data_IF_661931420329
#
_entry.id   IF_661931420329
#
_cell.length_a   1.000
_cell.length_b   1.000
_cell.length_c   1.000
_cell.angle_alpha   90.00
_cell.angle_beta   90.00
_cell.angle_gamma   90.00
#
_symmetry.space_group_name_H-M   'P 1'
#
loop_
_entity.id
_entity.type
_entity.pdbx_description
1 polymer ?
#
# COMPACT_ATOMS: atom_id res chain seq x y z
N UNK A 1 17.89 -23.60 -6.33
CA UNK A 1 18.71 -23.55 -4.25
C UNK A 1 19.91 -22.36 -4.61
N UNK A 2 20.79 -22.13 -5.18
CA UNK A 2 21.80 -21.09 -5.22
C UNK A 2 21.31 -19.66 -4.99
N UNK A 3 20.18 -19.24 -5.85
CA UNK A 3 19.48 -17.94 -5.68
C UNK A 3 18.94 -17.72 -4.44
N UNK A 4 18.43 -19.42 -4.07
CA UNK A 4 17.21 -18.57 -2.42
C UNK A 4 18.43 -19.06 -1.60
N UNK A 5 19.82 -19.41 -1.41
CA UNK A 5 20.96 -19.35 -0.43
C UNK A 5 20.97 -17.92 -0.59
N UNK A 6 21.98 -17.40 -1.36
CA UNK A 6 22.18 -15.85 -1.60
C UNK A 6 21.34 -15.23 -1.22
N UNK A 7 19.94 -15.05 -1.35
CA UNK A 7 19.12 -14.26 -1.01
C UNK A 7 18.69 -14.06 0.51
N UNK A 8 18.91 -15.14 1.24
CA UNK A 8 18.63 -15.84 2.34
C UNK A 8 19.60 -14.82 3.15
N UNK A 9 20.85 -15.27 2.83
CA UNK A 9 22.08 -14.52 3.21
C UNK A 9 22.15 -12.92 3.36
N UNK A 10 21.62 -12.40 1.81
CA UNK A 10 21.60 -11.12 2.28
C UNK A 10 20.04 -10.36 2.59
N UNK A 11 19.29 -10.85 2.91
CA UNK A 11 18.19 -10.81 3.88
C UNK A 11 18.69 -10.67 5.07
N UNK A 12 19.65 -11.73 5.98
CA UNK A 12 19.98 -11.71 6.99
C UNK A 12 21.16 -10.80 7.31
N UNK A 13 21.99 -10.41 6.42
CA UNK A 13 22.83 -9.25 6.14
C UNK A 13 21.70 -8.09 6.63
N UNK A 14 20.67 -7.34 5.67
CA UNK A 14 19.88 -7.13 6.41
C UNK A 14 19.69 -6.15 6.91
N UNK A 15 19.36 -7.37 7.92
CA UNK A 15 19.37 -7.11 9.71
C UNK A 15 19.96 -6.55 10.23
N UNK A 16 21.04 -7.16 9.97
CA UNK A 16 22.61 -6.56 10.30
C UNK A 16 23.09 -5.60 10.13
N UNK A 17 22.80 -5.01 9.15
CA UNK A 17 23.19 -3.42 8.75
C UNK A 17 22.57 -2.52 9.41
N UNK A 18 21.68 -3.01 10.31
CA UNK A 18 21.20 -1.74 11.16
C UNK A 18 22.05 -1.57 12.12
N UNK A 19 22.52 -2.38 12.46
CA UNK A 19 23.88 -1.76 13.23
C UNK A 19 25.37 -2.01 12.91
N UNK A 20 25.65 -2.52 12.11
CA UNK A 20 26.71 -2.42 10.83
C UNK A 20 26.28 -2.17 9.60
N UNK A 21 26.54 -0.53 9.54
CA UNK A 21 26.41 -0.22 8.09
C UNK A 21 27.39 -0.64 6.83
N UNK A 22 28.79 -1.43 7.00
CA UNK A 22 29.55 -1.76 6.40
C UNK A 22 28.88 -2.89 5.47
N UNK A 23 27.98 -3.50 6.46
CA UNK A 23 27.61 -5.00 6.21
C UNK A 23 26.13 -4.80 4.72
N UNK A 24 25.96 -3.25 4.37
CA UNK A 24 25.11 -3.08 3.37
C UNK A 24 26.07 -3.22 2.24
N UNK A 25 27.40 -3.42 1.28
CA UNK A 25 28.10 -3.67 0.36
C UNK A 25 28.16 -4.91 0.31
N UNK A 26 28.51 -5.79 1.63
CA UNK A 26 27.94 -7.07 1.27
C UNK A 26 26.94 -7.59 1.21
N UNK A 27 25.52 -7.08 1.74
CA UNK A 27 24.38 -7.51 1.35
C UNK A 27 23.95 -7.38 -0.42
N UNK A 28 24.64 -6.23 -0.81
CA UNK A 28 24.22 -5.66 -2.23
C UNK A 28 24.85 -6.52 -3.12
N UNK A 29 25.84 -6.87 -2.74
CA UNK A 29 26.88 -8.21 -3.89
C UNK A 29 26.49 -9.85 -3.48
N UNK A 30 25.71 -10.01 -2.15
CA UNK A 30 24.74 -11.05 -2.64
C UNK A 30 23.38 -10.90 -3.58
N UNK A 31 22.44 -9.74 -2.86
CA UNK A 31 21.62 -9.66 -3.91
C UNK A 31 21.52 -10.43 -5.48
N UNK A 32 22.76 -9.34 -6.00
CA UNK A 32 23.19 -9.19 -7.30
C UNK A 32 23.62 -10.59 -7.36
N UNK A 33 24.30 -11.13 -6.61
CA UNK A 33 24.71 -12.94 -7.27
C UNK A 33 23.15 -13.89 -7.38
N UNK A 34 22.24 -13.58 -6.30
CA UNK A 34 20.99 -13.93 -6.14
C UNK A 34 19.86 -13.79 -7.22
N UNK A 35 20.15 -12.54 -8.06
CA UNK A 35 19.14 -12.29 -9.68
C UNK A 35 20.41 -12.77 -10.73
N UNK A 36 21.55 -13.02 -10.60
CA UNK A 36 22.41 -13.77 -11.58
C UNK A 36 22.22 -15.34 -12.02
N UNK A 37 21.78 -15.92 -10.38
CA UNK A 37 21.06 -17.14 -10.40
C UNK A 37 19.77 -17.02 -11.01
N UNK A 38 18.75 -16.31 -11.07
CA UNK A 38 17.39 -16.60 -11.31
C UNK A 38 17.21 -16.47 -12.62
N UNK A 39 18.32 -15.50 -13.06
CA UNK A 39 18.66 -15.30 -14.75
C UNK A 39 19.08 -16.58 -15.17
N UNK A 40 19.75 -16.93 -15.26
CA UNK A 40 20.20 -18.80 -15.37
C UNK A 40 19.49 -19.27 -15.22
N UNK A 41 18.67 -19.53 -13.89
CA UNK A 41 17.49 -20.76 -13.87
C UNK A 41 16.53 -20.14 -15.18
N UNK A 42 15.92 -18.94 -15.46
CA UNK A 42 15.23 -18.31 -16.63
C UNK A 42 15.69 -18.80 -17.94
N UNK A 43 16.55 -18.79 -18.19
CA UNK A 43 17.42 -19.57 -19.58
C UNK A 43 17.52 -20.98 -19.33
N UNK A 44 17.19 -21.46 -18.52
CA UNK A 44 17.01 -23.24 -18.12
C UNK A 44 15.83 -23.48 -18.36
N UNK A 45 14.88 -22.74 -17.95
CA UNK A 45 13.69 -23.17 -18.14
C UNK A 45 12.86 -22.78 -19.78
N UNK A 46 13.80 -21.70 -20.33
CA UNK A 46 13.41 -21.71 -21.81
C UNK A 46 13.22 -22.94 -22.72
N UNK A 47 13.98 -24.17 -22.16
CA UNK A 47 13.87 -25.34 -22.61
C UNK A 47 12.66 -25.94 -23.51
N UNK A 48 12.17 -26.40 -24.26
CA UNK A 48 11.16 -26.83 -24.85
C UNK A 48 10.73 -27.99 -23.94
N UNK A 49 11.54 -28.58 -22.93
CA UNK A 49 11.08 -29.58 -22.02
C UNK A 49 10.74 -29.05 -20.79
N UNK A 50 10.59 -27.95 -20.81
CA UNK A 50 9.92 -27.11 -19.56
C UNK A 50 8.86 -26.51 -20.24
N UNK A 51 7.33 -26.52 -19.05
CA UNK A 51 6.27 -26.09 -19.12
C UNK A 51 6.18 -24.84 -18.85
N UNK A 52 5.04 -24.43 -19.72
CA UNK A 52 4.76 -23.14 -19.52
C UNK A 52 4.18 -22.67 -17.84
N UNK A 53 3.98 -23.22 -17.05
CA UNK A 53 3.74 -22.75 -15.61
C UNK A 53 5.07 -22.54 -15.17
N UNK A 54 5.97 -23.11 -15.26
CA UNK A 54 7.32 -23.23 -14.41
C UNK A 54 8.47 -22.22 -15.19
N UNK A 55 8.10 -21.74 -16.92
CA UNK A 55 8.54 -20.69 -17.63
C UNK A 55 8.21 -19.36 -16.70
N UNK A 56 6.60 -19.09 -16.34
CA UNK A 56 6.21 -17.95 -15.96
C UNK A 56 6.75 -17.94 -14.67
N UNK A 57 6.50 -19.03 -13.69
CA UNK A 57 7.31 -18.98 -12.57
C UNK A 57 9.03 -18.26 -12.41
N UNK A 58 9.46 -18.70 -13.24
CA UNK A 58 11.12 -18.57 -13.24
C UNK A 58 10.64 -16.85 -13.17
N UNK A 59 10.29 -16.57 -14.40
CA UNK A 59 10.08 -15.24 -15.16
C UNK A 59 9.90 -14.01 -14.01
N UNK A 60 8.61 -14.40 -13.24
CA UNK A 60 8.18 -13.44 -11.95
C UNK A 60 9.13 -13.48 -10.71
N UNK A 61 10.15 -15.12 -10.39
CA UNK A 61 11.06 -14.95 -9.83
C UNK A 61 11.96 -14.19 -9.87
N UNK A 62 12.95 -14.10 -11.16
CA UNK A 62 13.61 -13.39 -11.65
C UNK A 62 13.50 -11.45 -11.42
N UNK A 63 11.94 -11.32 -12.03
CA UNK A 63 11.41 -9.92 -11.99
C UNK A 63 11.64 -9.26 -10.43
N UNK A 64 11.12 -10.34 -9.40
CA UNK A 64 11.30 -10.01 -8.22
C UNK A 64 12.48 -9.45 -7.81
N UNK A 65 13.52 -10.83 -7.86
CA UNK A 65 14.93 -10.75 -7.46
C UNK A 65 15.92 -9.73 -8.07
N UNK A 66 15.53 -8.70 -9.22
CA UNK A 66 15.76 -8.09 -9.85
C UNK A 66 15.27 -6.65 -9.53
N UNK A 67 14.04 -6.76 -8.69
CA UNK A 67 13.38 -5.54 -8.07
C UNK A 67 13.84 -5.12 -6.97
N UNK A 68 14.01 -6.14 -5.85
CA UNK A 68 15.02 -6.41 -4.77
C UNK A 68 16.48 -5.68 -4.81
N UNK A 69 17.20 -6.22 -6.36
CA UNK A 69 18.17 -5.26 -6.52
C UNK A 69 18.44 -3.59 -6.74
N UNK A 70 17.72 -3.27 -7.73
CA UNK A 70 17.49 -2.28 -8.03
C UNK A 70 16.60 -1.55 -6.72
N UNK A 71 15.83 -1.93 -5.72
CA UNK A 71 15.46 -1.15 -4.62
C UNK A 71 16.48 -0.96 -3.88
N UNK A 72 17.70 -1.83 -3.55
CA UNK A 72 18.26 -1.50 -2.65
C UNK A 72 19.08 -0.63 -2.85
N UNK A 73 19.65 -0.31 -4.74
CA UNK A 73 20.44 0.28 -5.27
C UNK A 73 19.67 2.03 -5.60
N UNK A 74 18.83 2.12 -4.56
CA UNK A 74 17.25 2.76 -4.78
C UNK A 74 17.22 3.78 -5.91
N UNK A 75 17.39 2.97 -7.13
CA UNK A 75 16.90 2.60 -8.71
C UNK A 75 15.45 2.45 -8.56
N UNK A 76 14.32 3.51 -7.82
CA UNK A 76 12.95 3.17 -7.73
C UNK A 76 12.28 2.72 -8.95
N UNK A 77 12.54 3.90 -10.03
CA UNK A 77 11.73 3.49 -11.08
C UNK A 77 11.72 2.06 -11.45
N UNK A 78 13.39 1.62 -11.86
CA UNK A 78 13.57 -0.17 -12.48
C UNK A 78 13.08 -0.72 -11.33
N UNK A 79 13.41 -0.77 -10.36
CA UNK A 79 12.53 -1.49 -9.00
C UNK A 79 10.59 -1.73 -9.40
N UNK A 80 10.08 -0.53 -9.50
CA UNK A 80 8.89 -0.56 -10.02
C UNK A 80 8.13 -1.36 -11.21
N UNK A 81 9.31 -1.27 -12.12
CA UNK A 81 8.87 -1.25 -13.73
C UNK A 81 9.33 -3.15 -12.94
N UNK A 82 9.91 -3.77 -12.46
CA UNK A 82 10.55 -4.91 -12.14
C UNK A 82 9.63 -5.79 -11.14
N UNK A 83 8.92 -5.23 -10.48
CA UNK A 83 7.85 -5.61 -9.28
C UNK A 83 6.40 -5.64 -9.97
N UNK A 84 6.32 -4.33 -11.17
CA UNK A 84 4.92 -5.03 -11.64
C UNK A 84 4.69 -5.74 -12.84
N UNK A 85 6.03 -6.14 -13.84
CA UNK A 85 5.88 -7.15 -14.18
C UNK A 85 6.34 -8.99 -13.61
N UNK A 86 6.79 -8.33 -12.07
CA UNK A 86 6.30 -9.67 -11.37
C UNK A 86 4.80 -10.15 -10.96
N UNK A 87 4.50 -8.94 -10.47
CA UNK A 87 2.61 -8.84 -9.86
C UNK A 87 2.17 -9.27 -11.26
N UNK A 88 2.29 -8.89 -12.27
CA UNK A 88 1.28 -8.87 -13.46
C UNK A 88 1.81 -10.40 -13.73
N UNK A 89 2.70 -11.36 -13.78
CA UNK A 89 2.81 -12.40 -14.34
C UNK A 89 2.26 -13.48 -13.02
N UNK A 90 2.66 -13.19 -11.41
CA UNK A 90 1.51 -13.57 -10.74
C UNK A 90 -0.14 -13.61 -10.42
N UNK A 91 -0.30 -12.56 -11.10
CA UNK A 91 -2.10 -12.31 -11.51
C UNK A 91 -2.59 -13.15 -12.62
N UNK A 92 -1.67 -13.01 -13.72
CA UNK A 92 -1.69 -14.21 -14.80
C UNK A 92 -1.62 -15.61 -14.43
N UNK A 93 -0.69 -16.02 -13.38
CA UNK A 93 -0.92 -17.53 -13.13
C UNK A 93 -2.09 -17.52 -12.44
N UNK A 94 -2.13 -16.69 -11.25
CA UNK A 94 -3.59 -16.73 -10.48
C UNK A 94 -4.93 -16.85 -11.06
N UNK A 95 -4.68 -16.25 -12.21
CA UNK A 95 -6.39 -16.45 -13.03
C UNK A 95 -6.08 -17.68 -13.78
N UNK A 96 -5.46 -18.25 -14.14
CA UNK A 96 -5.26 -19.34 -14.55
C UNK A 96 -4.99 -20.84 -14.00
N UNK A 97 -4.81 -20.59 -12.98
CA UNK A 97 -5.44 -22.08 -11.38
C UNK A 97 -6.51 -22.18 -11.07
N UNK A 98 -6.61 -22.89 -10.58
CA UNK A 98 -7.31 -23.11 -9.15
C UNK A 98 -7.48 -22.42 -8.36
N UNK A 99 -8.42 -22.01 -7.62
CA UNK A 99 -8.79 -21.32 -6.86
C UNK A 99 -7.78 -21.29 -4.82
N UNK A 100 -7.43 -22.33 -4.86
CA UNK A 100 -6.71 -23.35 -3.64
C UNK A 100 -4.97 -22.50 -4.29
N UNK A 101 -4.58 -22.67 -5.37
CA UNK A 101 -3.36 -21.95 -5.89
C UNK A 101 -3.25 -20.77 -6.24
N UNK A 102 -4.33 -20.12 -6.27
CA UNK A 102 -4.63 -18.64 -7.04
C UNK A 102 -4.37 -18.02 -5.14
N UNK A 103 -4.72 -18.38 -4.61
CA UNK A 103 -4.62 -17.82 -2.93
C UNK A 103 -3.00 -17.46 -2.88
N UNK A 104 -2.32 -18.66 -3.15
CA UNK A 104 -0.64 -18.85 -2.94
C UNK A 104 0.01 -17.66 -3.70
N UNK A 105 -0.32 -17.64 -5.01
CA UNK A 105 0.01 -16.35 -5.88
C UNK A 105 -0.44 -14.87 -5.67
N UNK A 106 -1.92 -14.91 -5.31
CA UNK A 106 -2.20 -13.61 -4.49
C UNK A 106 -1.38 -13.68 -3.32
N UNK A 107 -1.27 -14.13 -2.72
CA UNK A 107 -0.42 -14.00 -1.17
C UNK A 107 1.05 -13.10 -1.25
N UNK A 108 1.56 -13.96 -2.73
CA UNK A 108 2.73 -13.42 -2.83
C UNK A 108 3.23 -11.86 -3.85
N UNK A 109 1.94 -11.73 -4.27
CA UNK A 109 1.57 -10.48 -5.00
C UNK A 109 1.46 -9.31 -3.46
N UNK A 110 0.78 -9.73 -2.71
CA UNK A 110 0.74 -9.08 -1.68
C UNK A 110 1.99 -8.39 -0.99
N UNK A 111 2.61 -9.80 -0.69
CA UNK A 111 3.85 -9.43 0.08
C UNK A 111 5.12 -8.69 -0.84
N UNK A 112 5.06 -8.77 -2.28
CA UNK A 112 5.45 -7.54 -3.12
C UNK A 112 5.24 -6.11 -2.66
N UNK A 113 3.52 -5.98 -2.69
CA UNK A 113 3.21 -4.84 -2.60
C UNK A 113 3.25 -4.30 -1.08
N UNK A 114 3.27 -5.18 -0.05
CA UNK A 114 3.69 -5.09 0.87
C UNK A 114 5.05 -4.34 1.48
N UNK A 115 6.18 -5.00 0.44
CA UNK A 115 7.35 -4.37 0.41
C UNK A 115 7.25 -3.38 -0.27
N UNK A 116 6.35 -3.03 -1.23
CA UNK A 116 6.35 -1.15 -2.15
C UNK A 116 5.62 -0.73 -0.79
N UNK A 117 5.18 -0.88 0.26
CA UNK A 117 4.57 -0.08 1.08
C UNK A 117 5.21 0.61 2.08
N UNK A 118 5.98 -0.76 2.20
CA UNK A 118 7.02 -0.46 3.59
C UNK A 118 7.94 0.67 2.88
N UNK A 119 8.21 0.82 1.41
CA UNK A 119 8.72 1.94 1.05
C UNK A 119 8.36 2.94 1.17
N UNK A 120 6.89 3.32 1.49
CA UNK A 120 6.16 4.54 2.10
C UNK A 120 6.35 4.74 3.34
N UNK A 121 6.84 3.92 4.05
CA UNK A 121 7.00 4.15 5.83
C UNK A 121 8.15 4.26 6.29
N UNK A 122 9.44 3.89 5.67
CA UNK A 122 11.29 3.49 5.64
C UNK A 122 11.72 4.79 4.92
N UNK A 123 10.99 5.13 4.16
CA UNK A 123 11.28 7.00 3.50
C UNK A 123 12.17 8.43 4.30
N UNK A 124 12.97 7.57 5.44
CA UNK A 124 13.61 8.69 5.90
C UNK A 124 14.25 9.64 4.97
N UNK A 125 13.67 10.62 3.89
CA UNK A 125 14.56 11.60 2.73
C UNK A 125 14.31 11.62 1.46
N UNK A 126 13.09 12.64 1.53
CA UNK A 126 13.34 13.64 0.49
C UNK A 126 11.28 13.64 0.15
N UNK A 127 10.76 14.49 0.65
CA UNK A 127 9.30 14.97 0.62
C UNK A 127 8.69 15.43 -0.75
N UNK A 128 9.77 15.27 -1.25
CA UNK A 128 8.97 15.28 -3.33
C UNK A 128 9.07 14.36 -3.92
N UNK A 129 9.60 13.07 -3.24
CA UNK A 129 9.30 11.37 -3.56
C UNK A 129 8.33 10.70 -2.94
N UNK A 130 7.66 11.38 -1.81
CA UNK A 130 6.44 11.23 -1.18
C UNK A 130 5.56 10.98 -2.19
N UNK A 131 4.95 12.11 -2.76
CA UNK A 131 4.46 13.14 -3.53
C UNK A 131 4.31 12.40 -4.70
N UNK A 132 5.73 12.24 -5.34
CA UNK A 132 5.60 11.25 -6.70
C UNK A 132 5.50 10.16 -6.68
N UNK A 133 5.59 9.18 -6.14
CA UNK A 133 5.07 7.84 -5.20
C UNK A 133 3.04 7.94 -4.95
N UNK A 134 2.71 9.10 -4.14
CA UNK A 134 1.32 8.71 -3.95
C UNK A 134 0.67 9.17 -5.58
N UNK A 135 1.26 10.29 -6.46
CA UNK A 135 0.57 10.52 -7.88
C UNK A 135 1.12 8.91 -9.05
N UNK A 136 1.95 8.19 -8.53
CA UNK A 136 2.01 6.99 -9.19
C UNK A 136 0.87 5.89 -8.41
N UNK A 137 0.94 5.58 -7.14
CA UNK A 137 -0.25 4.80 -6.55
C UNK A 137 -1.50 5.36 -6.89
N UNK A 138 -1.89 6.65 -7.25
CA UNK A 138 -3.17 7.23 -7.73
C UNK A 138 -3.33 6.82 -9.01
N UNK A 139 -2.51 7.22 -9.96
CA UNK A 139 -2.44 6.69 -11.37
C UNK A 139 -2.72 5.74 -11.57
N UNK A 140 -2.17 4.49 -11.19
CA UNK A 140 -2.81 2.54 -11.11
C UNK A 140 -4.51 2.42 -10.25
N UNK A 141 -4.12 3.67 -9.00
CA UNK A 141 -5.78 3.24 -8.11
C UNK A 141 -6.74 3.98 -9.39
N UNK A 142 -6.58 5.50 -10.79
CA UNK A 142 -7.40 5.70 -11.80
C UNK A 142 -7.17 4.66 -12.74
N UNK A 143 -6.75 3.66 -12.86
CA UNK A 143 -6.59 2.69 -14.02
C UNK A 143 -7.41 1.63 -13.32
N UNK A 144 -7.76 1.45 -12.75
CA UNK A 144 -8.33 0.16 -11.82
C UNK A 144 -9.76 0.79 -11.39
N UNK A 145 -9.84 2.38 -11.34
CA UNK A 145 -10.87 2.86 -10.94
C UNK A 145 -12.13 3.03 -12.44
N UNK A 146 -11.62 3.12 -13.34
CA UNK A 146 -12.16 2.91 -14.34
C UNK A 146 -13.00 1.36 -14.85
N UNK A 147 -12.71 0.19 -14.13
CA UNK A 147 -13.57 -1.02 -14.50
C UNK A 147 -14.47 -1.02 -12.97
N UNK A 148 -14.18 0.26 -11.55
CA UNK A 148 -14.97 0.27 -10.81
C UNK A 148 -16.20 1.00 -11.43
N UNK A 149 -17.65 0.43 -11.38
CA UNK A 149 -18.65 1.58 -11.98
C UNK A 149 -19.73 1.73 -10.60
N UNK A 150 -19.83 0.99 -9.56
CA UNK A 150 -21.01 0.94 -8.36
C UNK A 150 -19.90 0.18 -7.11
N UNK A 151 -20.50 1.01 -6.19
CA UNK A 151 -20.40 0.29 -4.82
C UNK A 151 -21.40 0.02 -4.00
N UNK A 152 -21.34 -0.73 -3.10
CA UNK A 152 -22.73 -1.78 -2.39
C UNK A 152 -22.42 -0.89 -1.11
N UNK A 153 -23.63 -0.06 -0.38
CA UNK A 153 -23.62 0.21 0.90
C UNK A 153 -25.20 -0.01 1.84
N UNK A 154 -24.69 -0.61 2.90
CA UNK A 154 -26.42 -1.25 3.90
C UNK A 154 -27.14 -1.61 2.37
N UNK A 155 -26.83 -2.91 1.66
CA UNK A 155 -27.13 -3.36 0.68
C UNK A 155 -27.93 -2.47 -0.21
N UNK A 156 -27.62 -1.28 -0.69
CA UNK A 156 -28.43 -0.55 -2.15
C UNK A 156 -26.43 -0.36 -2.74
N UNK A 157 -26.87 -0.80 -4.02
CA UNK A 157 -25.50 -0.88 -5.11
C UNK A 157 -25.51 0.77 -5.54
N UNK A 158 -24.99 1.86 -5.19
CA UNK A 158 -24.62 2.94 -5.95
C UNK A 158 -23.49 3.23 -6.69
N UNK A 159 -23.97 3.72 -8.39
CA UNK A 159 -23.01 4.16 -9.41
C UNK A 159 -22.14 4.83 -8.92
N UNK A 160 -21.06 5.05 -9.08
CA UNK A 160 -19.64 6.00 -8.88
C UNK A 160 -19.74 6.46 -10.28
N UNK A 161 -19.82 7.82 -10.34
CA UNK A 161 -19.72 8.28 -11.70
C UNK A 161 -18.53 9.25 -11.23
N UNK A 162 -17.99 9.71 -10.20
CA UNK A 162 -16.70 10.37 -9.74
C UNK A 162 -15.79 9.60 -9.63
N UNK A 163 -14.80 10.31 -10.58
CA UNK A 163 -13.95 9.79 -11.25
C UNK A 163 -12.85 9.59 -9.28
N UNK A 164 -12.78 10.74 -8.88
CA UNK A 164 -12.20 10.73 -7.23
C UNK A 164 -12.56 9.85 -6.25
N UNK A 165 -13.91 9.68 -6.26
CA UNK A 165 -14.51 8.87 -5.10
C UNK A 165 -14.38 7.34 -5.39
N UNK A 166 -14.50 6.86 -6.62
CA UNK A 166 -13.64 5.79 -7.48
C UNK A 166 -12.76 5.59 -6.63
N UNK A 167 -11.70 5.87 -7.08
CA UNK A 167 -9.78 6.15 -6.77
C UNK A 167 -10.08 5.86 -5.29
N UNK A 168 -10.46 6.64 -4.51
CA UNK A 168 -10.51 6.86 -2.87
C UNK A 168 -11.03 5.40 -2.46
N UNK A 169 -12.62 4.92 -2.65
CA UNK A 169 -12.85 3.89 -2.68
C UNK A 169 -12.41 2.80 -2.42
N UNK A 170 -11.79 2.75 -3.79
CA UNK A 170 -10.45 1.52 -4.25
C UNK A 170 -9.78 1.50 -3.32
N UNK A 171 -8.96 2.44 -2.55
CA UNK A 171 -7.63 2.84 -1.60
C UNK A 171 -8.21 2.72 -0.33
N UNK A 172 -9.26 2.61 0.12
CA UNK A 172 -9.78 2.62 1.31
C UNK A 172 -9.63 0.84 1.95
N UNK A 173 -9.86 -0.16 1.56
CA UNK A 173 -9.66 -1.22 2.04
C UNK A 173 -7.75 -1.77 2.29
N UNK A 174 -6.99 -0.81 1.73
CA UNK A 174 -5.52 -1.12 1.70
C UNK A 174 -4.86 0.27 2.73
N UNK A 175 -5.69 1.30 2.40
CA UNK A 175 -5.28 2.19 3.49
C UNK A 175 -5.95 2.09 5.22
N UNK A 176 -7.16 1.14 5.30
CA UNK A 176 -7.37 0.56 6.43
C UNK A 176 -6.50 -0.13 7.18
N UNK A 177 -5.95 -1.40 6.35
CA UNK A 177 -5.04 -2.59 6.12
C UNK A 177 -3.99 -1.90 7.00
N UNK A 178 -3.39 -0.97 6.48
CA UNK A 178 -2.03 -0.05 6.62
C UNK A 178 -2.00 0.11 8.16
N UNK A 179 -3.19 1.01 8.60
CA UNK A 179 -3.28 1.90 9.38
C UNK A 179 -3.17 0.79 10.83
N UNK A 180 -3.76 -0.35 10.36
CA UNK A 180 -4.47 -1.81 11.01
C UNK A 180 -2.91 -2.30 11.31
N UNK A 181 -1.89 -2.50 10.10
CA UNK A 181 -0.43 -2.98 10.49
C UNK A 181 0.74 -2.48 11.07
N UNK A 182 0.26 -1.18 11.40
CA UNK A 182 0.83 -0.16 11.67
C UNK A 182 1.57 -0.09 13.54
N UNK A 183 2.02 -0.83 13.83
CA UNK A 183 3.05 -0.28 15.39
C UNK A 183 2.95 1.08 15.93
N UNK A 184 3.84 1.91 14.91
CA UNK A 184 4.21 2.62 15.76
C UNK A 184 2.98 3.83 15.41
N UNK A 185 3.08 4.60 16.55
CA UNK A 185 2.02 5.40 16.67
C UNK A 185 1.89 6.75 16.05
N UNK A 186 3.05 7.50 15.61
CA UNK A 186 3.35 8.31 15.16
C UNK A 186 2.84 8.25 13.44
N UNK A 187 3.45 7.30 12.92
CA UNK A 187 2.96 6.97 11.91
C UNK A 187 1.95 6.60 11.81
N UNK A 188 0.88 5.67 12.34
CA UNK A 188 -0.55 5.61 12.37
C UNK A 188 -1.07 6.84 12.40
N UNK A 189 -0.79 7.66 13.40
CA UNK A 189 -1.70 8.95 13.31
C UNK A 189 -1.15 9.88 11.81
N UNK A 190 -0.09 9.86 10.91
CA UNK A 190 -0.01 10.25 10.30
C UNK A 190 -1.13 9.85 8.97
N UNK A 191 -1.20 8.43 9.14
CA UNK A 191 -1.86 7.26 7.96
C UNK A 191 -3.31 8.36 8.13
N UNK A 192 -3.68 8.03 9.35
CA UNK A 192 -5.16 8.60 10.01
C UNK A 192 -5.96 10.15 9.09
N UNK A 193 -4.16 10.99 9.33
CA UNK A 193 -4.75 12.10 8.90
C UNK A 193 -4.51 12.41 7.23
N UNK A 194 -4.02 11.67 6.73
CA UNK A 194 -4.05 11.47 5.55
C UNK A 194 -5.23 10.81 4.80
N UNK A 195 -6.12 9.58 5.37
CA UNK A 195 -6.89 9.25 5.26
C UNK A 195 -7.99 10.31 5.13
N UNK A 196 -8.02 10.46 6.12
CA UNK A 196 -9.19 11.85 6.62
C UNK A 196 -9.15 13.00 5.78
N UNK A 197 -7.70 13.57 5.13
CA UNK A 197 -7.55 14.29 3.68
C UNK A 197 -8.24 14.45 3.08
N UNK A 198 -7.88 13.03 2.21
CA UNK A 198 -8.74 12.17 0.88
C UNK A 198 -10.14 12.38 0.95
N UNK A 199 -10.55 11.45 1.82
CA UNK A 199 -11.84 11.95 2.42
C UNK A 199 -12.69 12.95 2.31
N UNK A 200 -12.05 13.80 2.82
CA UNK A 200 -13.00 15.22 2.73
C UNK A 200 -12.93 15.83 1.48
N UNK A 201 -11.74 15.24 0.78
CA UNK A 201 -11.60 15.82 -0.54
C UNK A 201 -12.02 15.32 -1.70
N UNK A 202 -12.98 14.41 -1.38
CA UNK A 202 -13.68 13.39 -1.75
C UNK A 202 -15.12 13.64 -2.23
N UNK A 203 -15.54 13.97 -0.83
CA UNK A 203 -16.41 14.68 -0.15
C UNK A 203 -17.18 15.84 -1.03
N UNK A 204 -16.18 16.93 -0.96
CA UNK A 204 -16.31 18.39 -1.72
C UNK A 204 -16.53 18.73 -2.87
N UNK A 205 -15.54 16.98 -3.82
CA UNK A 205 -15.95 17.01 -5.17
C UNK A 205 -17.33 16.09 -5.33
N UNK A 206 -17.77 15.11 -4.46
CA UNK A 206 -19.48 15.16 -4.58
C UNK A 206 -20.11 16.06 -4.66
N UNK A 207 -19.92 16.80 -3.14
CA UNK A 207 -20.82 18.16 -2.99
C UNK A 207 -20.94 19.46 -3.72
N UNK A 208 -19.71 19.10 -4.89
CA UNK A 208 -20.25 19.94 -6.41
C UNK A 208 -20.52 19.04 -7.32
N UNK A 209 -20.53 18.28 -7.75
CA UNK A 209 -21.81 17.21 -8.37
C UNK A 209 -23.23 17.74 -8.13
N UNK A 210 -23.47 17.87 -6.66
CA UNK A 210 -24.54 17.78 -6.08
C UNK A 210 -25.27 19.55 -6.28
N UNK A 211 -24.33 20.21 -5.66
CA UNK A 211 -24.69 21.61 -6.77
C UNK A 211 -25.14 21.67 -7.88
N UNK A 212 -24.26 21.53 -8.77
CA UNK A 212 -24.62 20.87 -10.34
C UNK A 212 -26.04 20.30 -10.65
N UNK A 213 -26.12 19.46 -10.22
CA UNK A 213 -27.51 18.96 -10.16
C UNK A 213 -28.44 19.19 -9.68
N UNK A 214 -28.43 20.17 -8.68
CA UNK A 214 -29.11 20.68 -7.84
C UNK A 214 -29.97 22.06 -8.95
N UNK A 215 -28.58 22.65 -9.39
CA UNK A 215 -29.29 23.97 -10.34
C UNK A 215 -29.98 23.59 -11.73
N UNK A 216 -29.15 21.83 -12.49
CA UNK A 216 -29.72 21.22 -13.39
C UNK A 216 -31.41 20.79 -13.29
N UNK A 217 -31.55 20.71 -12.31
CA UNK A 217 -33.09 20.16 -11.71
C UNK A 217 -33.86 21.40 -11.54
N UNK A 218 -33.24 22.77 -10.81
CA UNK A 218 -34.09 23.76 -11.03
C UNK A 218 -34.66 24.89 -12.02
N UNK A 219 -33.83 23.85 -13.27
CA UNK A 219 -34.15 24.25 -14.60
C UNK A 219 -35.15 23.49 -15.18
N UNK A 220 -35.09 22.15 -15.11
CA UNK A 220 -36.17 20.77 -15.46
C UNK A 220 -37.27 20.93 -14.62
N UNK A 221 -38.18 20.87 -14.86
CA UNK A 221 -39.43 21.16 -14.23
C UNK A 221 -40.14 19.76 -13.90
N UNK A 222 -39.22 18.92 -13.07
CA UNK A 222 -39.66 17.21 -13.10
C UNK A 222 -39.29 17.32 -11.42
N UNK A 223 -40.61 16.52 -11.22
CA UNK A 223 -41.23 16.88 -9.43
C UNK A 223 -40.79 15.42 -8.75
N UNK A 224 -39.83 15.15 -9.06
CA UNK A 224 -39.49 13.99 -8.10
C UNK A 224 -38.62 14.10 -7.14
N UNK A 225 -38.90 14.97 -5.99
CA UNK A 225 -37.99 15.67 -4.93
C UNK A 225 -37.87 15.05 -3.61
N UNK A 226 -38.37 13.28 -3.64
CA UNK A 226 -39.01 12.44 -2.64
C UNK A 226 -37.66 11.65 -2.08
N UNK A 227 -37.29 11.15 -3.32
CA UNK A 227 -35.98 10.43 -3.65
C UNK A 227 -34.52 10.70 -3.24
N UNK A 228 -34.06 9.75 -1.93
CA UNK A 228 -32.66 10.22 -2.40
C UNK A 228 -31.42 9.73 -2.89
N UNK A 229 -31.56 10.79 -3.87
CA UNK A 229 -30.50 10.88 -4.93
C UNK A 229 -29.56 9.66 -4.95
N UNK A 230 -28.92 8.76 -5.81
CA UNK A 230 -27.83 8.28 -5.75
C UNK A 230 -26.44 9.01 -5.33
N UNK A 231 -26.41 10.24 -5.52
CA UNK A 231 -24.98 11.36 -4.89
C UNK A 231 -25.51 11.86 -3.77
N UNK A 232 -26.72 11.40 -3.24
CA UNK A 232 -27.32 12.06 -2.19
C UNK A 232 -26.73 10.85 -1.32
N UNK A 233 -26.55 9.61 -1.44
CA UNK A 233 -26.65 8.58 -0.84
C UNK A 233 -25.12 8.04 -0.94
N UNK A 234 -24.50 8.58 -1.80
CA UNK A 234 -22.66 8.60 -1.73
C UNK A 234 -22.06 9.56 -1.29
N UNK A 235 -22.64 10.22 -0.74
CA UNK A 235 -22.27 11.68 0.00
C UNK A 235 -22.84 11.25 1.44
N UNK A 236 -23.75 10.53 1.89
CA UNK A 236 -23.92 9.95 3.19
C UNK A 236 -22.94 9.39 3.28
N UNK A 237 -22.23 7.62 2.29
CA UNK A 237 -21.45 6.58 2.58
C UNK A 237 -20.05 7.22 2.86
N UNK A 238 -19.60 8.71 2.11
CA UNK A 238 -18.26 9.49 2.05
C UNK A 238 -18.25 9.34 3.80
N UNK A 239 -19.42 10.25 3.81
CA UNK A 239 -19.36 11.19 5.50
C UNK A 239 -19.70 10.06 6.47
N UNK A 240 -20.42 8.87 6.49
CA UNK A 240 -20.09 7.77 7.09
C UNK A 240 -18.93 7.24 7.69
N UNK A 241 -17.82 6.83 6.25
CA UNK A 241 -16.47 6.73 6.53
C UNK A 241 -15.78 7.41 7.19
N UNK A 242 -15.52 8.91 6.92
CA UNK A 242 -14.87 9.50 7.22
C UNK A 242 -15.03 9.87 8.99
N UNK A 243 -16.53 9.65 9.45
CA UNK A 243 -16.45 9.67 10.89
C UNK A 243 -16.56 8.56 12.02
N UNK A 244 -16.42 7.08 11.10
CA UNK A 244 -15.88 5.86 11.54
C UNK A 244 -14.28 6.07 11.56
N UNK A 245 -13.55 6.72 10.72
CA UNK A 245 -12.43 7.09 10.47
C UNK A 245 -11.77 7.96 11.30
N UNK A 246 -12.90 9.19 11.67
CA UNK A 246 -12.15 10.21 12.89
C UNK A 246 -12.53 9.43 14.66
N UNK A 247 -13.47 8.65 14.65
CA UNK A 247 -13.85 7.52 16.03
C UNK A 247 -12.40 6.97 16.22
N UNK A 248 -12.42 6.30 15.00
CA UNK A 248 -11.09 5.17 14.89
C UNK A 248 -9.42 5.85 15.19
N UNK A 249 -9.62 7.18 14.92
CA UNK A 249 -8.45 7.95 14.95
C UNK A 249 -8.15 8.19 16.63
N UNK A 250 -9.11 9.25 16.91
CA UNK A 250 -9.88 9.20 18.82
C UNK A 250 -9.00 8.36 19.60
N UNK A 251 -9.75 7.11 19.13
CA UNK A 251 -10.04 6.23 20.15
C UNK A 251 -8.50 5.96 20.23
N UNK A 252 -7.79 5.59 18.81
CA UNK A 252 -6.23 5.30 18.89
C UNK A 252 -5.43 6.22 19.66
N UNK A 253 -5.64 7.25 19.99
CA UNK A 253 -5.26 8.59 20.20
C UNK A 253 -4.99 8.44 21.95
N UNK A 254 -6.34 8.27 22.63
CA UNK A 254 -6.65 7.99 23.58
C UNK A 254 -6.56 6.84 24.35
N UNK A 255 -5.86 5.54 23.58
CA UNK A 255 -4.94 4.41 24.18
C UNK A 255 -3.35 5.04 24.14
N UNK A 256 -3.12 5.61 23.18
CA UNK A 256 -1.73 6.33 23.08
C UNK A 256 -1.56 7.41 24.79
N UNK A 257 -2.12 8.11 24.83
CA UNK A 257 -2.47 8.64 26.09
C UNK A 257 -2.56 8.21 27.55
N UNK A 258 -3.73 7.24 27.67
CA UNK A 258 -3.96 6.39 28.74
C UNK A 258 -2.80 5.57 28.67
N UNK A 259 -1.96 5.01 27.87
CA UNK A 259 -0.28 4.15 27.93
C UNK A 259 0.42 4.96 28.61
N UNK A 260 0.54 6.41 28.18
CA UNK A 260 1.74 7.08 28.55
C UNK A 260 1.24 7.59 30.15
N UNK A 261 0.32 7.65 30.61
CA UNK A 261 0.14 8.00 32.15
C UNK A 261 0.03 6.95 32.66
N UNK A 262 0.31 5.51 32.21
CA UNK A 262 0.35 4.28 32.80
C UNK A 262 2.08 4.03 33.33
N UNK A 263 2.71 4.34 32.28
CA UNK A 263 4.70 5.19 32.71
C UNK A 263 4.60 5.32 33.99
N UNK A 264 4.87 4.81 34.71
CA UNK A 264 5.59 5.43 35.79
C UNK A 264 6.31 6.40 35.19
N UNK A 265 6.70 7.74 35.70
CA UNK A 265 7.90 8.57 35.89
C UNK A 265 9.21 8.26 35.70
N UNK A 266 10.24 8.00 35.25
CA UNK A 266 11.48 7.39 35.57
C UNK A 266 12.04 8.69 36.48
N UNK A 267 11.26 8.29 37.70
CA UNK A 267 12.77 9.06 39.02
C UNK A 267 13.96 9.70 38.37
N UNK A 268 13.54 10.67 38.00
CA UNK A 268 14.98 11.89 37.79
C UNK A 268 15.44 12.43 38.83
N UNK A 269 15.21 12.09 40.34
CA UNK A 269 15.61 12.78 40.98
C UNK A 269 16.85 11.64 42.16
N UNK A 270 17.27 10.43 41.38
CA UNK A 270 18.85 9.80 41.94
C UNK A 270 20.03 10.33 40.98
N UNK A 271 20.35 11.55 40.69
CA UNK A 271 21.84 12.17 40.31
C UNK A 271 21.68 12.69 41.56
N UNK A 272 21.88 11.80 42.69
CA UNK A 272 23.39 12.72 43.93
C UNK A 272 23.60 12.99 43.47
N UNK A 273 24.44 14.45 44.01
CA UNK A 273 25.93 14.99 43.29
C UNK A 273 27.08 14.24 43.77
N UNK A 274 27.77 13.82 43.01
CA UNK A 274 29.27 13.24 43.43
C UNK A 274 30.21 14.26 44.05
N UNK A 275 30.69 14.10 44.96
CA UNK A 275 31.05 14.20 46.02
C UNK A 275 32.52 14.10 45.47
N UNK A 276 33.10 15.41 45.33
CA UNK A 276 34.40 15.99 45.09
C UNK A 276 35.50 15.62 46.46
N UNK A 277 36.32 14.88 46.34
CA UNK A 277 37.62 14.32 46.85
C UNK A 277 37.98 13.58 46.51
#
# INVERSE_FOLDING_TARGET
MEAERAWSYAMQLKQEANTEPRKRFHLMARLRKAAKHSERLEKLCESPRVDAKTKLEAQAYTAYLTGMVEFELQEWKLAMEAFNKCKTIYEKLASAFTEELAVLYRQRDQNAINDLMQMRLTGGGGGMMAEKLEALITQARTKQAATMSEVEWRGRSVPVKIDKARVFLLGLADNEAAIAQTANEETKEHLYETLLAECRDTIQAVREELKSEAKQRERSSDGDSGKVSNLQFLHSYLTYIKLCTLVKRNESMAHTLQAKLKEPEADEDKRGPAHKT
#
